data_IF_275362571427
#
_entry.id   IF_275362571427
#
_cell.length_a   1.000
_cell.length_b   1.000
_cell.length_c   1.000
_cell.angle_alpha   90.00
_cell.angle_beta   90.00
_cell.angle_gamma   90.00
#
_symmetry.space_group_name_H-M   'P 1'
#
loop_
_entity.id
_entity.type
_entity.pdbx_description
1 polymer ?
#
# COMPACT_ATOMS: atom_id res chain seq x y z
N UNK A 1 12.36 13.69 8.27
CA UNK A 1 12.43 13.39 7.64
C UNK A 1 12.23 12.72 8.12
N UNK A 2 12.20 12.13 8.04
CA UNK A 2 11.79 11.14 7.52
C UNK A 2 11.12 10.85 7.31
N UNK A 3 11.11 10.84 7.97
CA UNK A 3 11.10 9.88 6.98
C UNK A 3 10.02 9.36 7.17
N UNK A 4 8.90 9.08 6.97
CA UNK A 4 7.65 8.37 7.06
C UNK A 4 7.68 6.93 6.63
N UNK A 5 8.74 5.92 7.28
CA UNK A 5 8.47 4.50 5.80
C UNK A 5 8.05 3.49 6.36
N UNK A 6 6.97 3.16 5.26
CA UNK A 6 6.38 1.72 5.56
C UNK A 6 6.94 0.80 4.82
N UNK A 7 6.71 -0.54 5.52
CA UNK A 7 7.26 -1.35 5.10
C UNK A 7 6.47 -1.99 3.95
N UNK A 8 6.27 -2.53 2.62
CA UNK A 8 5.50 -3.13 1.80
C UNK A 8 6.05 -4.53 1.08
N UNK A 9 5.23 -5.68 1.16
CA UNK A 9 5.13 -6.87 0.81
C UNK A 9 4.81 -6.88 -0.35
N UNK A 10 5.72 -7.46 -1.09
CA UNK A 10 5.15 -8.07 -2.51
C UNK A 10 4.69 -9.21 -2.79
N UNK A 11 3.58 -9.81 -2.80
CA UNK A 11 3.15 -11.20 -3.09
C UNK A 11 2.96 -11.41 -4.50
N UNK A 12 3.93 -12.47 -5.21
CA UNK A 12 3.29 -12.98 -6.22
C UNK A 12 2.00 -13.47 -6.39
N UNK A 13 1.48 -13.31 -7.28
CA UNK A 13 -0.33 -14.31 -7.64
C UNK A 13 0.29 -15.67 -8.72
N UNK A 14 -0.46 -16.37 -8.16
CA UNK A 14 -0.09 -17.47 -8.92
C UNK A 14 -1.03 -17.63 -10.51
N UNK A 15 -2.03 -16.52 -10.25
CA UNK A 15 -2.28 -15.99 -12.26
C UNK A 15 -1.57 -14.83 -12.99
N UNK A 16 -0.77 -13.99 -12.05
CA UNK A 16 -0.40 -13.12 -12.39
C UNK A 16 -0.40 -11.94 -11.57
N UNK A 17 0.70 -10.93 -12.18
CA UNK A 17 0.51 -9.87 -10.53
C UNK A 17 0.91 -10.39 -9.76
N UNK A 18 0.76 -9.13 -8.51
CA UNK A 18 1.29 -8.78 -7.06
C UNK A 18 0.69 -8.48 -6.41
N UNK A 19 0.28 -9.20 -4.89
CA UNK A 19 -0.46 -8.23 -3.95
C UNK A 19 0.73 -7.52 -3.01
N UNK A 20 0.35 -6.16 -3.03
CA UNK A 20 1.36 -5.35 -1.95
C UNK A 20 0.52 -5.15 -0.29
N UNK A 21 1.16 -5.64 0.47
CA UNK A 21 0.31 -5.75 1.97
C UNK A 21 1.40 -4.54 2.36
N UNK A 22 0.86 -3.42 3.46
CA UNK A 22 1.52 -2.50 3.87
C UNK A 22 1.23 -3.00 5.14
N UNK A 23 2.07 -3.63 6.11
CA UNK A 23 1.51 -4.29 7.71
C UNK A 23 1.31 -3.49 8.27
N UNK A 24 1.75 -2.29 8.58
CA UNK A 24 2.05 -0.76 9.71
C UNK A 24 0.35 -0.18 9.50
N UNK A 25 -0.59 -0.64 8.09
CA UNK A 25 -1.63 0.03 8.11
C UNK A 25 -2.57 -1.04 7.85
N UNK A 26 -3.36 -1.11 8.87
CA UNK A 26 -4.22 -2.34 9.00
C UNK A 26 -5.18 -2.75 7.54
N UNK A 27 -5.81 -3.62 7.05
CA UNK A 27 -6.55 -3.22 6.04
C UNK A 27 -6.17 -2.71 4.70
N UNK A 28 -4.52 -2.23 4.47
CA UNK A 28 -4.37 -1.49 3.19
C UNK A 28 -3.28 -2.12 2.50
N UNK A 29 -4.27 -2.84 1.85
CA UNK A 29 -3.93 -4.04 0.48
C UNK A 29 -3.95 -3.64 -0.75
N UNK A 30 -3.43 -4.23 -1.76
CA UNK A 30 -3.21 -3.35 -3.11
C UNK A 30 -3.23 -4.53 -4.11
N UNK A 31 -3.38 -4.69 -5.14
CA UNK A 31 -2.96 -5.39 -6.57
C UNK A 31 -2.73 -4.50 -7.09
N UNK A 32 -1.45 -5.04 -8.22
CA UNK A 32 -1.21 -4.54 -9.41
C UNK A 32 -0.70 -5.74 -10.44
N UNK A 33 -0.85 -5.49 -11.44
CA UNK A 33 -0.94 -6.36 -12.44
C UNK A 33 0.92 -6.65 -12.84
N UNK A 34 2.10 -6.23 -12.38
CA UNK A 34 3.04 -6.18 -12.62
C UNK A 34 3.62 -5.57 -10.88
N UNK A 35 4.69 -5.49 -10.54
CA UNK A 35 5.37 -5.03 -9.41
C UNK A 35 5.62 -3.65 -9.21
N UNK A 36 5.90 -2.68 -10.64
CA UNK A 36 5.99 -1.49 -10.59
C UNK A 36 3.97 -0.92 -10.45
N UNK A 37 3.46 -1.69 -10.85
CA UNK A 37 1.84 -1.35 -10.89
C UNK A 37 1.36 -1.53 -9.43
N UNK A 38 1.88 -2.64 -8.95
CA UNK A 38 1.79 -2.73 -7.19
C UNK A 38 2.58 -1.64 -6.48
N UNK A 39 3.23 -1.35 -7.00
CA UNK A 39 4.17 -0.56 -5.81
C UNK A 39 3.76 1.27 -6.02
N UNK A 40 3.24 1.20 -7.67
CA UNK A 40 2.12 2.50 -7.38
C UNK A 40 1.09 2.97 -6.44
N UNK A 41 0.18 1.33 -6.34
CA UNK A 41 -0.92 0.94 -6.21
C UNK A 41 -0.72 1.48 -4.38
N UNK A 42 0.23 0.50 -4.19
CA UNK A 42 0.99 0.94 -2.63
C UNK A 42 1.10 1.97 -2.37
N UNK A 43 1.97 2.55 -2.91
CA UNK A 43 2.41 4.00 -2.30
C UNK A 43 1.04 5.21 -2.24
N UNK A 44 -0.13 5.10 -3.72
CA UNK A 44 -1.47 5.72 -3.49
C UNK A 44 -2.14 5.37 -2.49
N UNK A 45 -2.54 3.98 -1.92
CA UNK A 45 -3.12 3.49 -1.11
C UNK A 45 -2.07 4.59 0.52
N UNK A 46 -1.69 4.03 0.57
CA UNK A 46 -0.75 4.50 1.99
C UNK A 46 -1.16 6.35 2.14
N UNK A 47 -0.99 6.60 0.88
CA UNK A 47 -1.52 8.26 1.12
C UNK A 47 -2.89 8.42 1.51
N UNK A 48 -3.55 7.90 0.97
CA UNK A 48 -5.32 7.82 1.02
C UNK A 48 -5.40 7.54 2.01
N UNK A 49 -5.19 6.30 2.63
CA UNK A 49 -5.09 5.74 4.14
C UNK A 49 -4.56 6.33 5.20
N UNK A 50 -3.96 7.57 4.93
CA UNK A 50 -3.63 8.59 6.49
C UNK A 50 -3.82 9.74 6.01
N UNK A 51 -4.37 10.27 4.96
CA UNK A 51 -5.46 11.35 4.69
C UNK A 51 -6.79 10.65 4.95
N UNK A 52 -7.60 9.93 4.81
CA UNK A 52 -8.26 9.39 5.53
C UNK A 52 -8.48 9.48 6.78
N UNK A 53 -7.13 9.07 7.41
CA UNK A 53 -7.22 8.94 9.35
C UNK A 53 -7.29 10.67 9.56
N UNK A 54 -6.67 11.24 9.16
CA UNK A 54 -6.73 13.02 9.12
C UNK A 54 -7.45 13.74 9.09
N UNK A 55 -8.78 13.29 8.41
CA UNK A 55 -10.31 13.48 8.39
C UNK A 55 -10.60 13.24 9.67
N UNK A 56 -10.70 12.02 9.91
CA UNK A 56 -11.78 11.30 10.65
C UNK A 56 -11.21 11.73 12.36
N UNK A 57 -10.24 12.09 11.82
CA UNK A 57 -9.79 12.61 13.39
C UNK A 57 -10.89 14.35 14.07
N UNK A 58 -11.21 15.21 12.76
CA UNK A 58 -11.60 16.22 12.24
C UNK A 58 -13.01 15.88 13.21
#
# INVERSE_FOLDING_TARGET
>A
MKNAKYNVIFKPEPEGGFTAIVPSLPGCVTYGADLLEAKEMAIDAIGGYIESLKKHCC
#
